data_IF_364208515247
#
_entry.id   IF_364208515247
#
_cell.length_a   1.000
_cell.length_b   1.000
_cell.length_c   1.000
_cell.angle_alpha   90.00
_cell.angle_beta   90.00
_cell.angle_gamma   90.00
#
_symmetry.space_group_name_H-M   'P 1'
#
loop_
_entity.id
_entity.type
_entity.pdbx_description
1 polymer ?
#
# COMPACT_ATOMS: atom_id res chain seq x y z
N UNK A 1 -49.14 34.69 24.42
CA UNK A 1 -48.09 34.43 24.90
C UNK A 1 -47.95 33.19 25.10
N UNK A 2 -46.76 32.04 24.43
CA UNK A 2 -46.08 32.62 23.69
C UNK A 2 -45.20 30.74 23.16
N UNK A 3 -44.85 30.58 22.36
CA UNK A 3 -43.73 29.50 22.03
C UNK A 3 -44.31 28.16 21.73
N UNK A 4 -43.84 27.23 20.61
CA UNK A 4 -42.82 27.23 20.70
C UNK A 4 -42.77 26.34 19.70
N UNK A 5 -43.03 26.64 17.94
CA UNK A 5 -41.42 26.40 17.31
C UNK A 5 -40.96 25.18 17.26
N UNK A 6 -40.67 24.59 16.19
CA UNK A 6 -39.99 23.10 16.10
C UNK A 6 -38.66 23.25 16.49
N UNK A 7 -38.28 22.03 17.47
CA UNK A 7 -37.21 21.79 16.95
C UNK A 7 -36.88 20.12 16.78
N UNK A 8 -36.56 19.50 15.65
CA UNK A 8 -36.41 18.50 15.29
C UNK A 8 -35.13 18.12 16.26
N UNK A 9 -35.66 16.94 16.64
CA UNK A 9 -34.69 16.15 17.54
C UNK A 9 -34.01 15.23 16.22
N UNK A 10 -32.62 15.28 16.36
CA UNK A 10 -31.92 14.69 14.91
C UNK A 10 -31.51 13.58 15.64
N UNK A 11 -32.46 12.56 14.68
CA UNK A 11 -32.32 11.31 14.74
C UNK A 11 -30.87 10.96 14.42
N UNK A 12 -29.68 10.84 15.12
CA UNK A 12 -28.45 9.81 14.96
C UNK A 12 -29.10 8.66 14.22
N UNK A 13 -29.11 8.71 13.32
CA UNK A 13 -29.33 7.06 12.67
C UNK A 13 -27.73 6.56 13.51
N UNK A 14 -28.11 5.02 14.40
CA UNK A 14 -27.11 4.61 14.42
C UNK A 14 -26.58 4.07 13.17
N UNK A 15 -25.55 4.63 12.96
CA UNK A 15 -24.72 3.78 12.01
C UNK A 15 -24.26 2.54 12.84
N UNK A 16 -24.86 1.14 12.21
CA UNK A 16 -24.73 -0.07 12.17
C UNK A 16 -23.53 -0.61 11.50
N UNK A 17 -22.48 0.27 12.29
CA UNK A 17 -21.00 -0.80 12.45
C UNK A 17 -21.12 -1.73 12.25
N UNK A 18 -21.30 -2.62 10.86
CA UNK A 18 -21.51 -4.19 10.83
C UNK A 18 -19.76 -4.26 10.69
N UNK A 19 -19.28 -4.98 12.32
CA UNK A 19 -18.09 -5.87 12.42
C UNK A 19 -17.38 -6.48 11.09
N UNK A 20 -16.78 -5.61 10.23
CA UNK A 20 -16.24 -5.93 8.72
C UNK A 20 -14.80 -6.39 9.45
N UNK A 21 -14.12 -7.27 10.44
CA UNK A 21 -13.00 -7.51 11.08
C UNK A 21 -11.92 -7.19 9.65
N UNK A 22 -11.52 -6.26 9.14
CA UNK A 22 -10.51 -5.98 8.32
C UNK A 22 -9.62 -6.97 8.49
N UNK A 23 -9.03 -7.66 8.21
CA UNK A 23 -8.13 -8.96 8.34
C UNK A 23 -6.49 -8.10 8.57
N UNK A 24 -6.58 -7.35 9.30
CA UNK A 24 -5.02 -6.47 9.28
C UNK A 24 -4.26 -7.13 10.03
N UNK A 25 -3.63 -8.36 10.08
CA UNK A 25 -2.50 -9.19 10.39
C UNK A 25 -1.59 -8.38 9.84
N UNK A 26 -1.44 -6.68 10.52
CA UNK A 26 0.06 -5.83 10.10
C UNK A 26 1.11 -6.74 11.07
N UNK A 27 2.02 -7.47 10.61
CA UNK A 27 3.29 -7.49 11.18
C UNK A 27 4.04 -6.59 10.03
N UNK A 28 4.33 -5.32 10.79
CA UNK A 28 5.31 -4.47 10.42
C UNK A 28 6.45 -5.15 10.47
N UNK A 29 7.35 -5.23 9.22
CA UNK A 29 8.44 -5.51 8.46
C UNK A 29 9.37 -4.37 8.20
N UNK A 30 10.58 -4.58 9.15
CA UNK A 30 11.40 -3.63 9.12
C UNK A 30 12.67 -4.22 8.19
N UNK A 31 12.71 -3.11 7.54
CA UNK A 31 13.95 -3.41 6.64
C UNK A 31 14.87 -2.06 6.50
N UNK A 32 16.51 -2.32 6.89
CA UNK A 32 17.53 -1.69 6.13
C UNK A 32 18.54 -1.56 5.63
N UNK A 33 18.71 -0.47 5.01
CA UNK A 33 19.50 -0.42 3.72
C UNK A 33 20.38 1.05 4.16
N UNK A 34 21.61 1.23 3.49
CA UNK A 34 22.54 1.84 2.89
C UNK A 34 21.97 2.53 2.12
N UNK A 35 22.44 4.19 1.89
CA UNK A 35 22.16 5.11 1.01
C UNK A 35 23.14 4.75 -0.33
N UNK A 36 22.66 4.28 -1.62
CA UNK A 36 23.29 3.99 -2.61
C UNK A 36 22.90 2.54 -2.89
N UNK A 37 22.35 1.85 -2.18
CA UNK A 37 21.87 0.62 -2.66
C UNK A 37 20.67 0.27 -3.49
N UNK A 38 20.30 -0.80 -3.64
CA UNK A 38 19.26 -1.59 -4.43
C UNK A 38 18.06 -2.31 -3.32
N UNK A 39 16.95 -1.95 -2.96
CA UNK A 39 16.62 -2.64 -2.21
C UNK A 39 15.51 -3.41 -2.50
N UNK A 40 15.11 -4.68 -1.82
CA UNK A 40 13.88 -5.64 -1.92
C UNK A 40 12.69 -5.24 -0.82
N UNK A 41 12.28 -4.73 -0.70
CA UNK A 41 10.15 -4.79 -0.07
C UNK A 41 9.51 -5.82 -0.42
N UNK A 42 9.86 -6.69 0.48
CA UNK A 42 8.82 -8.35 0.13
C UNK A 42 7.60 -7.57 0.75
N UNK A 43 6.81 -8.40 -0.23
CA UNK A 43 5.33 -8.58 -0.04
C UNK A 43 5.04 -9.83 -0.83
N UNK A 44 4.22 -10.99 0.04
CA UNK A 44 3.87 -12.20 -0.67
C UNK A 44 2.50 -12.13 0.00
N UNK A 45 1.48 -12.85 -1.14
CA UNK A 45 0.24 -13.16 -0.51
C UNK A 45 0.47 -14.47 -0.36
N UNK A 46 -0.24 -15.01 0.58
CA UNK A 46 -0.98 -16.52 1.29
C UNK A 46 -1.23 -17.44 -0.12
N UNK A 47 -1.59 -17.06 -1.19
CA UNK A 47 -1.97 -17.58 -2.32
C UNK A 47 -1.53 -17.24 -3.44
N UNK A 48 -1.55 -17.54 -4.44
CA UNK A 48 -0.96 -17.14 -5.91
C UNK A 48 -2.02 -16.85 -6.97
N UNK A 49 -3.30 -17.63 -6.65
CA UNK A 49 -4.21 -18.20 -7.25
C UNK A 49 -4.98 -16.83 -7.63
N UNK A 50 -4.63 -16.09 -9.12
CA UNK A 50 -5.29 -14.85 -10.15
C UNK A 50 -5.21 -13.68 -9.14
N UNK A 51 -3.58 -13.32 -8.85
CA UNK A 51 -3.53 -11.70 -8.64
C UNK A 51 -3.66 -11.13 -9.76
N UNK A 52 -4.41 -9.61 -9.61
CA UNK A 52 -4.93 -9.16 -11.03
C UNK A 52 -4.49 -7.60 -10.87
N UNK A 53 -3.73 -7.09 -9.81
CA UNK A 53 -3.39 -5.64 -9.16
C UNK A 53 -2.40 -5.51 -7.76
N UNK A 54 -1.55 -4.89 -7.97
CA UNK A 54 -0.66 -4.39 -6.90
C UNK A 54 -0.54 -3.01 -7.49
N UNK A 55 -0.58 -2.83 -6.22
CA UNK A 55 -0.05 -1.19 -5.46
C UNK A 55 1.10 -1.34 -4.40
N UNK A 56 1.54 -0.42 -5.04
CA UNK A 56 2.84 0.00 -3.89
C UNK A 56 2.77 1.46 -3.45
N UNK A 57 2.45 1.86 -2.26
CA UNK A 57 2.02 3.15 -1.75
C UNK A 57 3.12 3.36 -0.88
N UNK A 58 2.90 4.87 -0.43
CA UNK A 58 3.63 5.19 0.94
C UNK A 58 2.66 6.49 1.17
N UNK A 59 2.31 6.45 3.02
CA UNK A 59 1.24 7.66 3.38
C UNK A 59 1.46 8.78 3.49
N UNK A 60 2.83 9.25 2.67
CA UNK A 60 3.14 10.90 2.98
C UNK A 60 3.39 10.84 1.33
N UNK A 61 2.97 10.19 0.29
CA UNK A 61 2.92 10.53 -1.15
C UNK A 61 1.28 11.02 -1.45
N UNK A 62 0.30 11.04 -0.43
CA UNK A 62 -0.83 11.46 -1.18
C UNK A 62 -1.66 9.85 -1.84
N UNK A 63 -2.56 10.45 -2.80
CA UNK A 63 -2.84 9.43 -3.75
C UNK A 63 -1.75 9.27 -5.05
N UNK A 64 -0.87 9.49 -4.58
CA UNK A 64 0.18 9.26 -5.77
C UNK A 64 1.21 7.43 -5.39
N UNK A 65 1.13 6.83 -6.70
CA UNK A 65 2.02 5.38 -6.39
C UNK A 65 3.39 5.75 -5.95
N UNK A 66 3.86 4.78 -5.55
CA UNK A 66 5.27 4.16 -5.78
C UNK A 66 5.61 3.43 -7.14
N UNK A 67 4.65 2.59 -7.10
CA UNK A 67 4.65 1.48 -8.03
C UNK A 67 3.08 0.98 -8.29
N UNK A 68 2.35 0.78 -9.46
CA UNK A 68 0.93 0.23 -9.56
C UNK A 68 0.78 -0.70 -11.01
N UNK A 69 0.45 -1.85 -10.58
CA UNK A 69 0.79 -2.94 -11.80
C UNK A 69 -0.37 -3.58 -12.15
N UNK A 70 -0.87 -3.46 -12.58
CA UNK A 70 -2.41 -4.37 -12.90
C UNK A 70 -2.71 -4.92 -14.75
N UNK A 71 -3.25 -6.00 -14.68
CA UNK A 71 -3.29 -6.50 -15.58
C UNK A 71 -2.10 -6.68 -16.85
N UNK A 72 -1.09 -7.07 -16.41
CA UNK A 72 0.23 -7.21 -16.46
C UNK A 72 1.12 -5.68 -17.16
N UNK A 73 0.09 -4.53 -17.00
CA UNK A 73 0.70 -3.50 -17.24
C UNK A 73 1.10 -2.58 -15.77
N UNK A 74 2.33 -1.82 -16.06
CA UNK A 74 2.49 -0.30 -15.22
C UNK A 74 1.45 0.47 -15.39
N UNK A 75 1.00 1.43 -14.61
CA UNK A 75 0.69 2.56 -14.46
C UNK A 75 1.28 3.73 -14.12
N UNK A 76 2.10 4.65 -15.22
CA UNK A 76 3.45 5.66 -14.95
C UNK A 76 2.03 6.98 -14.98
N UNK A 77 1.30 7.12 -15.21
CA UNK A 77 0.24 8.24 -14.91
C UNK A 77 0.37 8.79 -14.11
N UNK A 78 -0.05 7.91 -12.65
CA UNK A 78 -0.25 8.58 -11.33
C UNK A 78 0.87 8.06 -10.67
N UNK A 79 2.47 7.61 -11.17
CA UNK A 79 3.39 7.10 -10.10
C UNK A 79 4.14 9.00 -10.02
N UNK A 80 4.42 8.58 -8.41
CA UNK A 80 5.27 9.62 -8.00
C UNK A 80 6.76 9.76 -8.49
N UNK A 81 7.12 11.28 -8.92
CA UNK A 81 7.65 11.30 -9.82
C UNK A 81 9.69 10.90 -8.86
N UNK A 82 9.73 10.75 -7.89
CA UNK A 82 10.98 10.27 -7.02
C UNK A 82 11.32 8.89 -7.20
N UNK A 83 9.72 8.03 -7.96
CA UNK A 83 10.09 6.44 -8.01
C UNK A 83 10.54 6.47 -9.43
N UNK A 84 9.75 7.36 -10.57
CA UNK A 84 10.24 6.68 -12.08
C UNK A 84 11.46 6.33 -12.57
N UNK A 85 11.32 5.45 -12.83
CA UNK A 85 12.69 4.69 -13.37
C UNK A 85 13.77 4.40 -12.77
N UNK A 86 12.97 4.15 -11.19
CA UNK A 86 14.00 3.63 -9.84
C UNK A 86 13.07 2.33 -9.51
N UNK A 87 12.06 2.11 -9.56
CA UNK A 87 11.31 0.96 -9.44
C UNK A 87 10.80 -0.40 -9.93
N UNK A 88 10.52 -1.65 -9.43
CA UNK A 88 10.24 -2.81 -10.87
C UNK A 88 9.37 -3.55 -9.49
N UNK A 89 8.78 -4.42 -10.32
CA UNK A 89 8.39 -5.66 -9.44
C UNK A 89 9.95 -6.87 -9.31
N UNK A 90 9.94 -7.43 -8.45
CA UNK A 90 11.29 -8.46 -8.49
C UNK A 90 10.37 -9.66 -9.41
N UNK A 91 9.65 -10.13 -9.28
CA UNK A 91 8.69 -11.29 -10.51
C UNK A 91 7.54 -10.52 -11.11
N UNK A 92 7.47 -10.03 -12.20
CA UNK A 92 6.23 -9.49 -13.00
C UNK A 92 5.13 -10.53 -13.10
N UNK A 93 5.93 -12.09 -13.43
CA UNK A 93 4.54 -13.06 -12.88
C UNK A 93 4.05 -12.98 -11.90
N UNK A 94 4.48 -12.87 -10.56
CA UNK A 94 4.20 -13.04 -9.62
C UNK A 94 4.12 -14.29 -8.89
N UNK A 95 5.20 -15.20 -9.19
CA UNK A 95 5.41 -16.69 -8.93
C UNK A 95 5.09 -16.96 -7.74
N UNK A 96 4.52 -18.13 -7.16
CA UNK A 96 4.09 -17.93 -5.50
C UNK A 96 3.85 -16.83 -4.95
N UNK A 97 2.96 -15.75 -5.09
CA UNK A 97 2.24 -14.94 -4.96
C UNK A 97 3.41 -13.70 -4.45
N UNK A 98 4.73 -13.52 -5.30
CA UNK A 98 5.30 -12.48 -4.89
C UNK A 98 5.53 -11.33 -5.47
N UNK A 99 4.94 -10.37 -4.76
CA UNK A 99 4.60 -8.86 -5.36
C UNK A 99 6.32 -8.00 -4.57
N UNK A 100 6.66 -8.90 -4.52
CA UNK A 100 8.08 -7.43 -3.64
C UNK A 100 8.40 -6.55 -4.82
N UNK A 101 9.01 -5.38 -4.22
CA UNK A 101 9.25 -4.03 -5.03
C UNK A 101 10.62 -4.31 -4.70
N UNK A 102 11.22 -4.17 -6.02
CA UNK A 102 12.70 -3.70 -5.93
C UNK A 102 12.46 -1.65 -5.78
N UNK A 103 13.54 -1.12 -5.03
CA UNK A 103 13.50 0.49 -4.94
C UNK A 103 15.33 0.42 -5.30
N UNK A 104 15.86 1.11 -6.41
CA UNK A 104 16.98 1.27 -6.78
C UNK A 104 17.60 2.44 -6.25
N UNK A 105 19.19 2.41 -6.10
CA UNK A 105 19.96 3.44 -5.90
C UNK A 105 18.80 4.33 -4.29
N UNK A 106 18.82 3.96 -3.51
CA UNK A 106 17.81 4.40 -2.47
C UNK A 106 18.48 5.22 -1.44
N UNK A 107 17.80 6.44 -1.22
CA UNK A 107 18.58 7.38 -0.12
C UNK A 107 17.40 7.61 1.13
N UNK A 108 17.79 9.05 2.03
CA UNK A 108 17.39 8.91 3.35
C UNK A 108 15.86 9.39 3.02
N UNK A 109 15.73 10.01 2.16
CA UNK A 109 14.36 10.31 1.37
C UNK A 109 13.59 8.91 1.47
N UNK A 110 13.97 8.25 0.69
CA UNK A 110 13.26 6.90 0.56
C UNK A 110 12.71 6.20 1.99
N UNK A 111 13.50 6.41 3.00
CA UNK A 111 13.19 5.70 4.35
C UNK A 111 11.58 5.95 4.49
N UNK A 112 10.84 5.30 5.38
CA UNK A 112 9.12 5.52 5.89
C UNK A 112 8.40 4.35 5.54
N UNK A 113 7.62 4.56 5.47
CA UNK A 113 6.39 3.10 5.38
C UNK A 113 6.08 3.40 4.27
N UNK A 114 6.23 1.61 3.41
CA UNK A 114 5.86 1.67 2.12
C UNK A 114 4.34 0.09 2.67
N UNK A 115 3.20 0.61 1.77
CA UNK A 115 2.07 -0.11 1.70
C UNK A 115 1.95 -0.86 0.22
N UNK A 116 2.10 -2.16 0.79
CA UNK A 116 1.89 -3.49 -0.73
C UNK A 116 -0.14 -3.74 -0.33
N UNK A 117 -0.38 -3.14 -1.43
CA UNK A 117 -2.15 -3.67 -1.61
C UNK A 117 -2.16 -4.74 -2.46
N UNK A 118 -2.99 -5.99 -2.71
CA UNK A 118 -2.75 -6.57 -3.76
C UNK A 118 -3.92 -7.05 -3.91
N UNK A 119 -4.58 -6.90 -5.21
CA UNK A 119 -6.19 -6.99 -5.06
C UNK A 119 -6.38 -8.96 -5.95
N UNK A 120 -6.43 -9.78 -5.32
CA UNK A 120 -6.77 -11.40 -5.23
C UNK A 120 -8.55 -11.11 -6.12
N UNK A 121 -8.16 -11.75 -7.36
CA UNK A 121 -9.54 -11.80 -8.21
C UNK A 121 -10.38 -13.01 -8.15
N UNK A 122 -10.28 -13.86 -7.28
CA UNK A 122 -10.22 -15.24 -6.97
C UNK A 122 -11.38 -14.88 -6.22
N UNK A 123 -10.76 -14.26 -5.23
CA UNK A 123 -11.54 -14.50 -3.62
C UNK A 123 -12.21 -12.95 -3.75
N UNK A 124 -11.62 -11.94 -4.44
CA UNK A 124 -12.00 -10.55 -5.20
C UNK A 124 -12.24 -9.57 -4.04
N UNK A 125 -10.46 -9.59 -2.99
CA UNK A 125 -10.53 -9.09 -2.16
C UNK A 125 -9.22 -8.60 -1.75
N UNK A 126 -9.36 -7.18 -1.42
CA UNK A 126 -7.83 -6.70 -1.22
C UNK A 126 -6.97 -7.23 0.26
N UNK A 127 -5.79 -7.08 -0.10
CA UNK A 127 -4.98 -7.82 1.17
C UNK A 127 -3.80 -6.78 1.15
N UNK A 128 -3.39 -6.55 2.33
CA UNK A 128 -2.40 -5.52 2.70
C UNK A 128 -1.34 -5.78 3.45
N UNK A 129 -0.10 -5.20 3.26
CA UNK A 129 1.32 -5.19 4.14
C UNK A 129 2.09 -4.17 4.47
N UNK A 130 2.19 -4.08 5.71
CA UNK A 130 3.26 -2.58 5.66
C UNK A 130 4.39 -2.96 5.74
N UNK A 131 5.61 -2.23 5.07
CA UNK A 131 7.19 -2.33 5.88
C UNK A 131 7.66 -1.52 5.72
N UNK A 132 8.87 -1.30 6.56
CA UNK A 132 8.97 0.36 6.98
C UNK A 132 10.66 -0.25 6.45
N UNK A 133 10.86 0.92 5.53
CA UNK A 133 12.67 1.32 5.36
C UNK A 133 12.90 2.42 5.93
N UNK A 134 14.24 1.69 6.44
CA UNK A 134 14.99 2.42 7.11
C UNK A 134 16.18 2.75 6.51
N UNK A 135 16.72 4.25 6.44
CA UNK A 135 17.87 4.54 6.33
C UNK A 135 18.38 5.49 7.41
N UNK A 136 19.76 4.46 7.87
CA UNK A 136 20.02 5.82 8.96
C UNK A 136 21.38 6.72 8.54
N UNK A 137 21.07 8.44 8.70
CA UNK A 137 21.99 9.51 8.63
C UNK A 137 22.84 8.94 8.24
N UNK A 138 24.06 8.95 7.17
CA UNK A 138 25.33 8.67 7.02
C UNK A 138 26.10 9.74 7.94
N UNK A 139 27.39 8.66 8.49
CA UNK A 139 27.99 9.36 9.49
C UNK A 139 28.53 10.63 8.07
#
# INVERSE_FOLDING_TARGET
MSEDSKRPVIIAKELHISNLILQHIHKEKNITAESGQDVILTCRAPNNNNIRVVEWSRPDLGDEYVLSYRDEQFDPENQHPSFKNRVDLQDRQMKDGDMSLIVNNVTTTDSGTYECRVFMGETRSWISSSIYLILPPGE
#
